data_IF_364361489593
#
_entry.id   IF_364361489593
#
_cell.length_a   1.000
_cell.length_b   1.000
_cell.length_c   1.000
_cell.angle_alpha   90.00
_cell.angle_beta   90.00
_cell.angle_gamma   90.00
#
_symmetry.space_group_name_H-M   'P 1'
#
loop_
_entity.id
_entity.type
_entity.pdbx_description
1 polymer ?
#
# COMPACT_ATOMS: atom_id res chain seq x y z
N UNK A 1 -7.18 96.94 -8.30
CA UNK A 1 -7.03 96.30 -9.60
C UNK A 1 -5.55 95.05 -9.45
N UNK A 2 -6.01 93.79 -9.79
CA UNK A 2 -5.14 92.82 -10.51
C UNK A 2 -4.65 91.73 -9.22
N UNK A 3 -5.21 90.68 -9.29
CA UNK A 3 -4.87 89.20 -9.08
C UNK A 3 -4.51 88.72 -7.79
N UNK A 4 -4.61 87.52 -7.32
CA UNK A 4 -5.50 86.58 -7.23
C UNK A 4 -5.00 85.57 -6.81
N UNK A 5 -5.75 84.87 -5.94
CA UNK A 5 -5.98 82.96 -5.20
C UNK A 5 -4.53 82.95 -4.37
N UNK A 6 -4.52 82.04 -3.36
CA UNK A 6 -5.10 80.71 -2.95
C UNK A 6 -5.42 80.06 -1.87
N UNK A 7 -6.38 79.39 -1.19
CA UNK A 7 -6.36 79.25 -0.09
C UNK A 7 -5.40 78.24 0.06
N UNK A 8 -4.90 78.47 1.89
CA UNK A 8 -4.08 77.66 2.39
C UNK A 8 -4.65 77.03 3.46
N UNK A 9 -5.57 75.99 3.26
CA UNK A 9 -6.25 75.53 4.83
C UNK A 9 -5.58 74.35 5.18
N UNK A 10 -4.76 74.58 6.54
CA UNK A 10 -4.12 74.13 7.62
C UNK A 10 -4.53 72.11 7.25
N UNK A 11 -3.22 71.83 7.03
CA UNK A 11 -2.64 70.46 7.07
C UNK A 11 -3.07 69.43 8.60
N UNK A 12 -4.26 68.79 7.86
CA UNK A 12 -4.32 67.42 9.29
C UNK A 12 -4.50 66.21 8.39
N UNK A 13 -3.24 65.97 8.02
CA UNK A 13 -2.93 64.08 7.53
C UNK A 13 -2.30 63.16 8.02
N UNK A 14 -3.19 62.55 8.89
CA UNK A 14 -2.82 61.60 9.41
C UNK A 14 -1.96 60.37 8.26
N UNK A 15 -0.76 60.34 8.91
CA UNK A 15 0.24 59.11 8.68
C UNK A 15 -0.10 57.65 8.21
N UNK A 16 -0.96 57.92 6.91
CA UNK A 16 -1.07 56.44 6.74
C UNK A 16 0.41 55.89 5.71
N UNK A 17 1.60 55.01 6.01
CA UNK A 17 2.43 54.55 5.78
C UNK A 17 1.97 53.77 4.53
N UNK A 18 1.33 53.99 3.13
CA UNK A 18 1.66 52.72 2.47
C UNK A 18 3.07 51.84 2.61
N UNK A 19 2.74 50.65 2.76
CA UNK A 19 3.74 49.44 3.25
C UNK A 19 3.95 48.77 1.68
N UNK A 20 4.71 49.24 1.03
CA UNK A 20 4.36 48.02 -0.42
C UNK A 20 5.69 47.13 -0.22
N UNK A 21 4.99 46.06 1.00
CA UNK A 21 5.57 44.85 0.94
C UNK A 21 5.29 44.48 -0.41
N UNK A 22 6.36 44.69 -1.62
CA UNK A 22 6.15 43.48 -2.49
C UNK A 22 7.37 42.21 -1.91
N UNK A 23 6.06 41.10 -1.86
CA UNK A 23 7.36 39.60 -1.65
C UNK A 23 7.89 39.65 -2.83
N UNK A 24 9.28 39.02 -2.12
CA UNK A 24 10.38 38.14 -3.25
C UNK A 24 9.48 37.23 -4.05
N UNK A 25 9.54 37.37 -5.34
CA UNK A 25 8.98 36.35 -5.73
C UNK A 25 10.27 35.31 -5.91
N UNK A 26 10.16 33.90 -5.26
CA UNK A 26 10.74 32.96 -4.99
C UNK A 26 10.86 32.41 -6.57
N UNK A 27 11.45 32.43 -7.17
CA UNK A 27 11.88 32.10 -8.59
C UNK A 27 12.83 30.22 -8.28
N UNK A 28 11.91 29.72 -8.17
CA UNK A 28 11.95 28.30 -7.68
C UNK A 28 12.70 28.06 -8.82
N UNK A 29 13.91 27.84 -9.15
CA UNK A 29 15.34 27.05 -9.89
C UNK A 29 14.90 25.74 -9.92
N UNK A 30 14.61 24.81 -11.06
CA UNK A 30 14.47 23.41 -10.99
C UNK A 30 13.07 22.91 -10.66
N UNK A 31 12.39 23.10 -11.53
CA UNK A 31 10.78 22.48 -11.56
C UNK A 31 11.27 21.32 -12.66
N UNK A 32 12.09 19.75 -12.15
CA UNK A 32 11.49 18.47 -12.15
C UNK A 32 10.33 18.67 -11.29
N UNK A 33 9.39 18.25 -12.12
CA UNK A 33 7.62 18.13 -11.41
C UNK A 33 8.25 17.04 -10.82
N UNK A 34 8.23 17.38 -9.27
CA UNK A 34 8.47 16.01 -8.01
C UNK A 34 7.24 15.08 -8.17
N UNK A 35 6.20 15.36 -8.86
CA UNK A 35 5.35 14.36 -8.85
C UNK A 35 5.84 13.65 -9.96
N UNK A 36 6.87 13.45 -11.05
CA UNK A 36 6.79 13.11 -11.97
C UNK A 36 7.32 12.13 -11.99
N UNK A 37 8.89 12.39 -11.19
CA UNK A 37 9.50 11.76 -10.78
C UNK A 37 9.06 10.51 -9.18
N UNK A 38 8.10 11.17 -8.51
CA UNK A 38 7.98 10.00 -7.68
C UNK A 38 7.14 9.12 -8.07
N UNK A 39 6.24 9.39 -9.46
CA UNK A 39 5.42 8.44 -10.39
C UNK A 39 6.35 7.26 -10.58
N UNK A 40 7.15 7.54 -11.13
CA UNK A 40 8.28 6.81 -12.00
C UNK A 40 8.89 5.71 -11.33
N UNK A 41 9.66 6.22 -9.79
CA UNK A 41 10.01 5.62 -8.66
C UNK A 41 9.01 4.72 -8.23
N UNK A 42 7.79 4.92 -7.97
CA UNK A 42 6.65 4.32 -7.48
C UNK A 42 6.13 3.13 -8.64
N UNK A 43 5.86 3.52 -9.79
CA UNK A 43 6.18 2.03 -11.10
C UNK A 43 7.65 1.44 -10.89
N UNK A 44 8.67 1.46 -10.88
CA UNK A 44 9.39 0.79 -10.18
C UNK A 44 9.54 0.26 -9.23
N UNK A 45 8.78 0.21 -7.72
CA UNK A 45 8.25 -0.05 -6.37
C UNK A 45 7.73 -1.53 -6.88
N UNK A 46 6.61 -0.79 -7.83
CA UNK A 46 5.36 -1.64 -7.89
C UNK A 46 5.44 -2.76 -8.66
N UNK A 47 6.85 -2.67 -9.78
CA UNK A 47 7.38 -3.83 -10.80
C UNK A 47 7.89 -4.44 -9.96
N UNK A 48 9.07 -4.28 -9.23
CA UNK A 48 9.79 -4.84 -8.27
C UNK A 48 8.66 -5.85 -7.02
N UNK A 49 7.97 -5.71 -6.46
CA UNK A 49 7.27 -6.40 -5.63
C UNK A 49 6.40 -7.36 -6.73
N UNK A 50 5.68 -7.29 -7.75
CA UNK A 50 5.43 -7.87 -8.78
C UNK A 50 6.33 -9.07 -9.33
N UNK A 51 7.26 -8.65 -9.17
CA UNK A 51 8.52 -9.65 -9.54
C UNK A 51 9.08 -10.61 -8.68
N UNK A 52 8.75 -10.01 -7.33
CA UNK A 52 8.81 -10.82 -6.11
C UNK A 52 7.43 -11.59 -5.83
N UNK A 53 6.74 -11.44 -6.67
CA UNK A 53 5.80 -12.29 -6.45
C UNK A 53 4.80 -11.58 -5.22
N UNK A 54 4.87 -10.80 -4.59
CA UNK A 54 4.78 -9.81 -3.62
C UNK A 54 3.27 -9.09 -4.66
N UNK A 55 2.02 -9.29 -4.57
CA UNK A 55 1.17 -8.39 -5.66
C UNK A 55 0.18 -8.08 -4.23
N UNK A 56 0.50 -8.20 -3.50
CA UNK A 56 -0.95 -7.36 -2.35
C UNK A 56 0.28 -6.09 -2.37
N UNK A 57 1.52 -5.76 -2.29
CA UNK A 57 2.45 -5.13 -2.12
C UNK A 57 2.04 -4.05 -3.54
N UNK A 58 2.76 -4.62 -4.39
CA UNK A 58 2.59 -4.37 -6.27
C UNK A 58 1.35 -3.45 -6.44
N UNK A 59 0.10 -4.19 -5.54
CA UNK A 59 -1.41 -3.85 -6.31
C UNK A 59 -1.53 -2.16 -5.05
N UNK A 60 -1.29 -2.17 -4.16
CA UNK A 60 -1.07 -1.08 -3.41
C UNK A 60 -0.49 0.02 -4.11
N UNK A 61 1.00 -0.34 -4.68
CA UNK A 61 1.53 0.48 -5.29
C UNK A 61 0.63 1.41 -6.79
N UNK A 62 0.31 0.44 -7.46
CA UNK A 62 -0.92 0.78 -8.54
C UNK A 62 -2.08 1.23 -7.93
N UNK A 63 -2.44 1.05 -6.68
CA UNK A 63 -3.61 1.90 -6.20
C UNK A 63 -3.16 3.56 -6.12
N UNK A 64 -2.29 3.68 -5.29
CA UNK A 64 -1.52 4.80 -5.26
C UNK A 64 -1.44 5.65 -6.53
N UNK A 65 -0.62 5.40 -7.36
CA UNK A 65 -0.53 5.52 -8.87
C UNK A 65 -2.13 6.15 -9.55
N UNK A 66 -2.69 5.03 -9.46
CA UNK A 66 -4.35 5.64 -9.43
C UNK A 66 -4.65 6.68 -9.30
N UNK A 67 -4.63 6.83 -7.83
CA UNK A 67 -5.25 7.87 -6.86
C UNK A 67 -4.31 9.49 -7.33
N UNK A 68 -3.16 9.30 -8.23
CA UNK A 68 -2.17 10.45 -8.08
C UNK A 68 -2.37 10.80 -9.86
N UNK A 69 -2.86 9.79 -10.59
CA UNK A 69 -2.84 10.14 -12.11
C UNK A 69 -4.45 9.52 -12.08
N UNK A 70 -5.51 9.89 -12.16
CA UNK A 70 -7.01 9.24 -12.10
C UNK A 70 -7.16 9.04 -13.67
N UNK A 71 -6.64 9.73 -14.71
CA UNK A 71 -7.15 9.57 -15.98
C UNK A 71 -6.06 8.69 -16.68
N UNK A 72 -5.19 8.34 -16.18
CA UNK A 72 -4.34 6.95 -16.46
C UNK A 72 -4.71 5.59 -16.51
N UNK A 73 -5.40 5.43 -17.94
CA UNK A 73 -6.03 4.42 -18.09
C UNK A 73 -4.94 2.97 -17.86
N UNK A 74 -3.51 3.15 -17.76
CA UNK A 74 -2.15 2.36 -17.56
C UNK A 74 -2.45 2.03 -16.23
N UNK A 75 -2.90 2.74 -15.24
CA UNK A 75 -2.60 2.44 -14.22
C UNK A 75 -4.17 1.88 -13.51
N UNK A 76 -5.02 1.63 -14.32
CA UNK A 76 -6.52 1.36 -13.86
C UNK A 76 -6.41 -0.20 -14.36
N UNK A 77 -5.95 -0.38 -15.90
CA UNK A 77 -5.42 -1.50 -15.91
C UNK A 77 -4.81 -2.36 -15.28
N UNK A 78 -3.17 -1.72 -14.55
CA UNK A 78 -2.51 -2.43 -13.62
C UNK A 78 -3.53 -3.22 -12.60
N UNK A 79 -3.97 -1.92 -11.95
CA UNK A 79 -5.17 -2.19 -10.41
C UNK A 79 -5.96 -3.48 -10.79
N UNK A 80 -6.75 -3.33 -11.86
CA UNK A 80 -7.66 -4.75 -12.82
C UNK A 80 -6.97 -6.00 -12.70
N UNK A 81 -5.68 -6.09 -13.16
CA UNK A 81 -5.17 -6.92 -13.60
C UNK A 81 -4.44 -7.56 -11.99
N UNK A 82 -3.51 -6.82 -11.49
CA UNK A 82 -3.43 -7.38 -9.97
C UNK A 82 -4.64 -8.13 -9.28
N UNK A 83 -5.65 -7.08 -9.42
CA UNK A 83 -7.22 -8.05 -8.47
C UNK A 83 -7.52 -9.03 -8.83
N UNK A 84 -7.25 -9.36 -10.41
CA UNK A 84 -8.02 -10.74 -11.06
C UNK A 84 -6.45 -11.44 -10.49
N UNK A 85 -5.14 -11.27 -10.89
CA UNK A 85 -3.94 -11.97 -10.55
C UNK A 85 -4.09 -12.87 -9.00
N UNK A 86 -4.71 -11.66 -7.76
CA UNK A 86 -4.89 -11.95 -6.78
C UNK A 86 -5.93 -13.06 -6.34
N UNK A 87 -7.30 -13.35 -6.57
CA UNK A 87 -8.48 -13.31 -7.11
C UNK A 87 -8.15 -15.06 -7.39
N UNK A 88 -7.36 -15.02 -8.61
CA UNK A 88 -6.92 -16.27 -9.05
C UNK A 88 -6.39 -17.58 -7.92
N UNK A 89 -5.80 -16.38 -8.29
CA UNK A 89 -4.14 -17.43 -6.65
C UNK A 89 -5.14 -17.70 -5.65
N UNK A 90 -5.96 -16.79 -4.93
CA UNK A 90 -6.86 -16.91 -3.94
C UNK A 90 -7.55 -18.00 -4.45
N UNK A 91 -8.33 -18.03 -5.45
CA UNK A 91 -9.18 -19.23 -5.17
C UNK A 91 -8.57 -20.66 -5.68
N UNK A 92 -7.69 -20.78 -6.30
CA UNK A 92 -5.94 -22.05 -5.96
C UNK A 92 -5.82 -22.26 -4.67
N UNK A 93 -5.34 -21.59 -4.12
CA UNK A 93 -4.47 -21.36 -2.77
C UNK A 93 -5.73 -22.47 -1.83
N UNK A 94 -7.57 -21.78 -1.83
CA UNK A 94 -8.79 -22.03 -1.48
C UNK A 94 -8.47 -23.58 -1.74
N UNK A 95 -8.97 -23.89 -3.07
CA UNK A 95 -8.72 -25.64 -3.43
C UNK A 95 -8.04 -26.59 -2.60
N UNK A 96 -6.62 -26.51 -2.58
CA UNK A 96 -5.46 -26.63 -2.03
C UNK A 96 -5.95 -26.60 -0.53
N UNK A 97 -5.89 -25.82 0.05
CA UNK A 97 -6.51 -26.13 1.61
C UNK A 97 -7.82 -27.04 2.26
N UNK A 98 -8.60 -26.57 1.02
CA UNK A 98 -9.67 -27.95 1.21
C UNK A 98 -9.72 -28.94 0.81
N UNK A 99 -8.70 -29.53 0.00
CA UNK A 99 -8.53 -30.63 -0.08
C UNK A 99 -7.44 -31.09 0.58
N UNK A 100 -6.25 -30.53 1.18
CA UNK A 100 -5.58 -31.09 2.27
C UNK A 100 -6.39 -30.85 3.73
N UNK A 101 -7.36 -30.13 3.86
CA UNK A 101 -8.40 -30.02 4.51
C UNK A 101 -8.98 -31.66 4.89
N UNK A 102 -9.35 -32.32 3.95
CA UNK A 102 -10.13 -33.27 3.60
C UNK A 102 -9.46 -34.52 3.70
N UNK A 103 -8.06 -34.50 3.63
CA UNK A 103 -7.24 -35.28 3.66
C UNK A 103 -6.28 -35.50 4.85
N UNK A 104 -6.91 -34.91 6.14
CA UNK A 104 -6.18 -34.71 7.65
C UNK A 104 -4.82 -33.77 7.24
N UNK A 105 -4.08 -33.92 5.90
CA UNK A 105 -2.75 -32.76 5.61
C UNK A 105 -2.70 -31.61 6.30
N UNK A 106 -3.56 -30.87 7.48
CA UNK A 106 -2.99 -29.61 8.51
C UNK A 106 -1.92 -29.13 8.03
N UNK A 107 -0.86 -29.29 7.75
CA UNK A 107 0.53 -28.77 7.37
C UNK A 107 0.66 -28.08 6.03
N UNK A 108 -0.11 -29.15 5.35
CA UNK A 108 -0.36 -28.30 3.53
C UNK A 108 -2.20 -27.61 3.96
N UNK A 109 -2.84 -27.57 4.24
CA UNK A 109 -3.72 -26.69 4.64
C UNK A 109 -3.61 -25.43 5.04
N UNK A 110 -2.67 -25.45 6.19
CA UNK A 110 -1.99 -24.13 6.74
C UNK A 110 -1.04 -23.76 5.89
N UNK A 111 -0.53 -23.87 5.44
CA UNK A 111 0.27 -23.39 4.51
C UNK A 111 -0.71 -22.57 3.27
N UNK A 112 -1.21 -23.67 2.51
CA UNK A 112 -2.48 -22.77 1.45
C UNK A 112 -3.25 -21.78 2.40
N UNK A 113 -3.68 -21.48 3.33
CA UNK A 113 -4.70 -20.68 3.68
C UNK A 113 -3.49 -19.39 4.33
N UNK A 114 -2.21 -19.84 4.48
CA UNK A 114 -1.53 -18.41 5.16
C UNK A 114 -0.89 -17.98 3.64
N UNK A 115 -0.72 -18.76 2.60
CA UNK A 115 -0.56 -17.69 1.22
C UNK A 115 -1.74 -16.79 0.66
N UNK A 116 -2.80 -17.25 1.39
CA UNK A 116 -3.98 -16.72 0.68
C UNK A 116 -4.24 -15.22 1.70
N UNK A 117 -3.57 -15.10 2.83
CA UNK A 117 -3.85 -14.24 4.00
C UNK A 117 -2.57 -13.40 3.42
N UNK A 118 -1.22 -13.34 2.70
CA UNK A 118 -0.25 -13.03 1.96
C UNK A 118 -0.69 -12.33 1.00
N UNK A 119 -1.97 -12.30 0.15
CA UNK A 119 -2.40 -12.01 -0.82
C UNK A 119 -3.74 -11.21 -0.38
N UNK A 120 -4.36 -11.52 0.71
CA UNK A 120 -5.19 -10.82 1.40
C UNK A 120 -5.32 -10.90 2.75
N UNK A 121 -5.01 -10.01 3.64
CA UNK A 121 -4.44 -10.28 4.49
C UNK A 121 -6.16 -10.09 5.81
N UNK A 122 -7.66 -9.87 4.70
CA UNK A 122 -8.61 -9.56 5.78
C UNK A 122 -9.58 -10.83 4.59
N UNK A 123 -8.97 -11.90 4.70
CA UNK A 123 -9.64 -13.01 3.78
C UNK A 123 -10.39 -14.23 5.14
N UNK A 124 -11.63 -13.76 5.36
CA UNK A 124 -11.79 -14.34 6.67
C UNK A 124 -12.12 -15.34 6.65
N UNK A 125 -12.31 -16.42 5.87
CA UNK A 125 -12.59 -17.83 5.49
C UNK A 125 -10.81 -18.27 5.68
N UNK A 126 -10.22 -17.68 5.35
CA UNK A 126 -8.43 -18.38 5.46
C UNK A 126 -8.34 -18.40 6.94
N UNK A 127 -8.89 -16.83 7.85
CA UNK A 127 -8.45 -16.69 9.32
C UNK A 127 -9.21 -18.05 9.63
N UNK A 128 -10.21 -18.15 9.54
CA UNK A 128 -11.32 -19.05 10.65
C UNK A 128 -10.91 -20.77 10.08
N UNK A 129 -10.35 -21.43 8.92
CA UNK A 129 -9.24 -22.07 8.31
C UNK A 129 -8.33 -22.74 9.49
N UNK A 130 -7.49 -21.74 9.44
CA UNK A 130 -6.56 -21.41 10.47
C UNK A 130 -6.74 -21.87 11.66
N UNK A 131 -7.89 -20.99 12.66
CA UNK A 131 -8.49 -21.10 13.38
C UNK A 131 -8.59 -22.68 14.14
N UNK A 132 -9.66 -23.55 12.73
CA UNK A 132 -9.95 -24.97 13.04
C UNK A 132 -8.68 -26.02 12.90
N UNK A 133 -7.51 -25.32 11.90
CA UNK A 133 -6.45 -26.29 12.31
C UNK A 133 -6.07 -26.31 13.32
N UNK A 134 -5.78 -24.95 14.17
CA UNK A 134 -4.94 -24.76 15.41
C UNK A 134 -5.74 -25.51 16.41
N UNK A 135 -6.63 -25.50 16.75
CA UNK A 135 -7.99 -26.50 17.37
C UNK A 135 -7.76 -27.77 17.11
N UNK A 136 -7.91 -28.63 16.28
CA UNK A 136 -7.52 -29.94 15.78
C UNK A 136 -6.12 -30.03 16.33
N UNK A 137 -5.53 -29.62 16.36
CA UNK A 137 -3.82 -29.83 16.45
C UNK A 137 -3.52 -29.66 18.00
N UNK A 138 -4.46 -28.78 18.85
CA UNK A 138 -4.35 -29.04 20.56
C UNK A 138 -4.92 -30.37 21.06
N UNK A 139 -6.27 -30.56 20.45
CA UNK A 139 -6.90 -31.83 20.87
C UNK A 139 -5.62 -33.22 20.45
N UNK A 140 -4.59 -32.97 19.92
CA UNK A 140 -3.98 -33.98 19.37
C UNK A 140 -2.86 -33.93 20.24
N UNK A 141 -2.02 -34.26 20.89
CA UNK A 141 -0.52 -33.75 21.67
C UNK A 141 0.11 -34.26 20.46
N UNK A 142 1.14 -33.43 20.13
CA UNK A 142 2.10 -33.63 18.47
C UNK A 142 2.85 -35.45 19.46
N UNK A 143 2.86 -36.23 18.72
CA UNK A 143 3.43 -37.13 18.80
C UNK A 143 4.33 -37.17 18.33
N UNK A 144 5.13 -36.11 18.16
CA UNK A 144 7.23 -36.50 17.76
C UNK A 144 7.54 -37.20 19.31
N UNK A 145 7.43 -38.69 18.00
CA UNK A 145 8.42 -39.23 18.21
C UNK A 145 9.90 -39.18 17.91
N UNK A 146 10.23 -38.79 19.23
CA UNK A 146 11.75 -38.65 19.17
C UNK A 146 12.00 -40.41 19.23
N UNK A 147 12.73 -40.78 17.91
CA UNK A 147 13.69 -41.80 18.26
C UNK A 147 14.69 -41.83 19.02
N UNK A 148 14.06 -42.75 19.59
CA UNK A 148 15.37 -42.83 20.82
C UNK A 148 16.09 -44.05 19.98
N UNK A 149 17.35 -43.42 20.13
CA UNK A 149 18.66 -44.59 19.50
C UNK A 149 18.53 -45.74 20.83
N UNK A 150 18.21 -46.95 20.37
CA UNK A 150 18.31 -47.89 21.28
C UNK A 150 19.35 -48.30 21.18
N UNK A 151 20.47 -47.79 22.64
CA UNK A 151 21.42 -48.21 23.08
C UNK A 151 22.11 -49.55 23.44
N UNK A 152 22.51 -50.16 22.08
CA UNK A 152 23.59 -51.02 22.04
C UNK A 152 24.47 -51.18 23.10
N UNK A 153 24.04 -52.62 24.22
CA UNK A 153 25.22 -52.51 25.27
C UNK A 153 26.02 -53.25 24.51
N UNK A 154 27.67 -53.08 24.47
CA UNK A 154 28.22 -54.28 24.20
C UNK A 154 28.89 -54.74 25.21
#
# INVERSE_FOLDING_TARGET
MKKALSFLIYTCSLALLPSCATSPKITNQTHIPVDQLNIKNREAIAKEYFNKNDYASALTQWKILRTIAPDNIEYKNRVQIMEMLIKRRTKRYLKVGYEAMQARDYQTAETAFLKILALDPQHTESLDMLKKIKSRRMDKPQQTETKRPKKNKS
#
